data_IF_562931549247
#
_entry.id   IF_562931549247
#
_cell.length_a   1.000
_cell.length_b   1.000
_cell.length_c   1.000
_cell.angle_alpha   90.00
_cell.angle_beta   90.00
_cell.angle_gamma   90.00
#
_symmetry.space_group_name_H-M   'P 1'
#
loop_
_entity.id
_entity.type
_entity.pdbx_description
1 polymer ?
#
# COMPACT_ATOMS: atom_id res chain seq x y z
N UNK A 1 3.87 -13.11 -13.48
CA UNK A 1 3.40 -14.34 -12.27
C UNK A 1 2.31 -14.90 -12.28
N UNK A 2 1.21 -15.25 -11.73
CA UNK A 2 0.19 -15.03 -11.30
C UNK A 2 0.36 -14.91 -10.16
N UNK A 3 -0.34 -14.50 -8.95
CA UNK A 3 -0.64 -14.18 -7.34
C UNK A 3 -0.93 -15.78 -7.16
N UNK A 4 -0.51 -16.04 -6.02
CA UNK A 4 -1.30 -17.38 -4.98
C UNK A 4 -2.43 -16.85 -4.64
N UNK A 5 -2.89 -18.11 -4.74
CA UNK A 5 -4.57 -17.79 -3.49
C UNK A 5 -4.47 -18.93 -3.28
N UNK A 6 -3.46 -18.91 -1.61
CA UNK A 6 -3.58 -19.81 -1.01
C UNK A 6 -5.31 -20.10 0.04
N UNK A 7 -5.66 -21.22 -0.29
CA UNK A 7 -7.05 -21.39 0.66
C UNK A 7 -6.63 -22.20 1.56
N UNK A 8 -6.69 -21.99 3.03
CA UNK A 8 -6.88 -23.01 4.23
C UNK A 8 -8.23 -23.27 4.15
N UNK A 9 -8.46 -24.79 4.65
CA UNK A 9 -9.45 -25.40 4.92
C UNK A 9 -9.40 -26.28 6.17
N UNK A 10 -10.41 -26.66 6.71
CA UNK A 10 -10.14 -27.92 7.72
C UNK A 10 -11.35 -28.63 7.49
N UNK A 11 -11.14 -30.34 7.54
CA UNK A 11 -12.24 -30.98 7.10
C UNK A 11 -13.26 -31.22 8.59
N UNK A 12 -14.50 -31.40 8.14
CA UNK A 12 -15.67 -31.79 8.98
C UNK A 12 -16.29 -29.57 9.80
N UNK A 13 -15.41 -28.90 8.73
CA UNK A 13 -15.70 -27.56 9.08
C UNK A 13 -17.16 -27.02 8.73
N UNK A 14 -17.91 -26.66 9.20
CA UNK A 14 -19.11 -26.01 8.43
C UNK A 14 -18.72 -24.91 6.80
N UNK A 15 -19.04 -25.53 5.81
CA UNK A 15 -19.11 -25.08 4.82
C UNK A 15 -17.98 -25.26 3.93
N UNK A 16 -16.95 -26.83 4.40
CA UNK A 16 -16.03 -27.40 3.72
C UNK A 16 -16.49 -27.54 2.31
N UNK A 17 -17.72 -28.26 1.98
CA UNK A 17 -18.10 -29.16 0.61
C UNK A 17 -18.10 -27.68 -0.15
N UNK A 18 -18.68 -26.92 0.51
CA UNK A 18 -18.64 -25.46 -0.80
C UNK A 18 -17.49 -24.53 -0.36
N UNK A 19 -16.37 -24.92 -0.31
CA UNK A 19 -15.05 -24.52 -0.16
C UNK A 19 -14.53 -25.19 -1.30
N UNK A 20 -14.84 -26.40 -1.49
CA UNK A 20 -14.14 -27.66 -2.33
C UNK A 20 -14.83 -26.79 -3.70
N UNK A 21 -16.45 -26.79 -3.77
CA UNK A 21 -16.76 -26.51 -5.07
C UNK A 21 -16.46 -25.00 -5.45
N UNK A 22 -16.32 -24.40 -4.50
CA UNK A 22 -15.78 -23.05 -5.06
C UNK A 22 -14.30 -22.70 -5.39
N UNK A 23 -13.61 -23.72 -4.81
CA UNK A 23 -11.89 -24.16 -5.34
C UNK A 23 -12.08 -24.64 -6.65
N UNK A 24 -13.21 -25.65 -6.83
CA UNK A 24 -12.97 -25.98 -8.30
C UNK A 24 -13.55 -24.65 -9.39
N UNK A 25 -14.64 -23.98 -8.91
CA UNK A 25 -14.76 -22.99 -9.68
C UNK A 25 -14.05 -22.42 -10.00
N UNK A 26 -12.88 -21.35 -9.06
CA UNK A 26 -11.96 -20.81 -9.25
C UNK A 26 -11.03 -21.54 -10.11
N UNK A 27 -10.77 -22.65 -10.11
CA UNK A 27 -9.22 -23.62 -11.06
C UNK A 27 -9.99 -23.28 -12.14
N UNK A 28 -11.11 -23.46 -12.35
CA UNK A 28 -11.68 -24.02 -13.88
C UNK A 28 -11.77 -22.58 -14.57
N UNK A 29 -12.63 -21.52 -13.96
CA UNK A 29 -12.88 -20.01 -14.32
C UNK A 29 -12.00 -19.25 -14.84
N UNK A 30 -10.59 -19.43 -14.18
CA UNK A 30 -9.60 -18.71 -13.59
C UNK A 30 -8.34 -19.16 -13.60
N UNK A 31 -7.80 -20.18 -15.01
CA UNK A 31 -6.86 -20.91 -14.54
C UNK A 31 -5.41 -19.65 -15.04
N UNK A 32 -5.56 -19.04 -15.79
CA UNK A 32 -5.28 -17.86 -16.10
C UNK A 32 -4.59 -16.63 -15.30
N UNK A 33 -5.67 -16.34 -14.38
CA UNK A 33 -5.54 -15.13 -13.00
C UNK A 33 -4.78 -15.80 -11.83
N UNK A 34 -4.97 -17.00 -11.64
CA UNK A 34 -4.48 -17.16 -10.16
C UNK A 34 -3.82 -18.80 -10.00
N UNK A 35 -2.72 -18.99 -9.78
CA UNK A 35 -1.96 -19.96 -8.85
C UNK A 35 -2.98 -20.19 -7.67
N UNK A 36 -3.91 -21.81 -7.48
CA UNK A 36 -5.07 -22.02 -6.50
C UNK A 36 -3.69 -23.32 -5.37
N UNK A 37 -3.45 -22.63 -4.32
CA UNK A 37 -3.07 -23.76 -3.61
C UNK A 37 -4.04 -24.30 -2.40
N UNK A 38 -4.32 -25.09 -2.07
CA UNK A 38 -4.94 -25.92 -0.94
C UNK A 38 -4.29 -26.54 0.41
N UNK A 39 -4.83 -25.87 1.27
CA UNK A 39 -3.63 -26.12 2.70
C UNK A 39 -4.50 -26.84 3.70
N UNK A 40 -4.23 -27.76 3.55
CA UNK A 40 -5.13 -28.70 5.21
C UNK A 40 -4.70 -28.32 6.38
N UNK A 41 -5.71 -27.40 7.11
CA UNK A 41 -4.70 -27.34 8.47
C UNK A 41 -4.79 -28.50 9.23
N UNK A 42 -5.11 -29.64 9.33
CA UNK A 42 -4.97 -30.48 9.77
C UNK A 42 -3.23 -31.31 8.98
N UNK A 43 -2.58 -30.88 8.47
CA UNK A 43 -1.40 -31.13 8.25
C UNK A 43 -0.50 -30.91 8.95
N UNK A 44 0.43 -31.37 9.47
CA UNK A 44 1.37 -31.12 10.58
C UNK A 44 2.67 -30.10 9.76
N UNK A 45 2.85 -30.57 8.76
CA UNK A 45 3.75 -29.68 7.83
C UNK A 45 3.42 -28.32 7.46
N UNK A 46 1.80 -28.03 7.02
CA UNK A 46 1.98 -27.21 6.78
C UNK A 46 1.79 -25.49 7.35
N UNK A 47 2.68 -24.61 6.53
CA UNK A 47 2.77 -23.29 7.33
C UNK A 47 1.86 -22.77 7.59
N UNK A 48 0.85 -22.63 8.40
CA UNK A 48 -0.10 -21.48 8.71
C UNK A 48 -0.07 -20.48 9.44
N UNK A 49 0.15 -19.57 8.49
CA UNK A 49 0.55 -17.78 9.28
C UNK A 49 -0.41 -17.64 10.78
N UNK A 50 -0.01 -16.85 11.62
CA UNK A 50 -1.28 -16.46 12.62
C UNK A 50 -2.20 -15.95 12.22
N UNK A 51 -2.10 -15.14 11.36
CA UNK A 51 -3.47 -14.26 10.90
C UNK A 51 -4.70 -15.21 10.65
N UNK A 52 -4.29 -16.56 10.15
CA UNK A 52 -5.45 -17.56 10.16
C UNK A 52 -5.60 -18.36 11.26
N UNK A 53 -6.82 -17.85 11.73
CA UNK A 53 -7.68 -17.78 12.66
C UNK A 53 -9.33 -18.85 12.55
N UNK A 54 -9.69 -18.85 10.85
CA UNK A 54 -10.92 -19.21 10.70
C UNK A 54 -10.70 -20.45 9.48
N UNK A 55 -11.59 -20.99 9.43
CA UNK A 55 -11.66 -22.27 8.32
C UNK A 55 -13.07 -21.72 7.50
N UNK A 56 -12.98 -21.87 6.40
CA UNK A 56 -12.43 -21.45 5.10
C UNK A 56 -11.77 -20.58 4.98
N UNK A 57 -10.54 -20.15 4.47
CA UNK A 57 -9.94 -18.75 4.89
C UNK A 57 -9.19 -18.72 3.14
N UNK A 58 -9.06 -17.20 2.52
CA UNK A 58 -9.03 -17.46 1.41
C UNK A 58 -7.42 -15.97 1.25
N UNK A 59 -6.73 -16.54 0.97
CA UNK A 59 -5.15 -15.73 1.02
C UNK A 59 -4.61 -15.29 -0.11
N UNK A 60 -4.57 -13.98 -1.29
CA UNK A 60 -3.91 -13.44 -2.00
C UNK A 60 -3.08 -13.12 -1.92
N UNK A 61 -1.52 -13.55 -1.97
CA UNK A 61 0.31 -13.21 -2.35
C UNK A 61 0.31 -12.61 -0.66
N UNK A 62 0.02 -13.44 -0.09
CA UNK A 62 0.10 -13.51 1.90
C UNK A 62 -1.04 -12.21 2.37
N UNK A 63 -2.18 -11.61 1.56
CA UNK A 63 -3.23 -11.09 1.74
C UNK A 63 -4.33 -11.88 2.12
N UNK A 64 -5.09 -12.17 4.00
CA UNK A 64 -6.34 -12.21 3.79
C UNK A 64 -7.14 -11.07 2.45
N UNK A 65 -8.13 -12.04 1.95
CA UNK A 65 -9.24 -11.27 0.96
C UNK A 65 -10.44 -12.00 1.17
N UNK A 66 -10.76 -13.26 2.49
CA UNK A 66 -11.89 -13.45 2.37
C UNK A 66 -11.95 -14.72 3.95
N UNK A 67 -12.79 -14.31 4.83
CA UNK A 67 -12.87 -15.12 6.13
C UNK A 67 -13.80 -15.61 5.83
N UNK A 68 -14.03 -17.04 5.58
CA UNK A 68 -15.51 -17.83 5.00
C UNK A 68 -15.52 -18.30 3.66
N UNK A 69 -16.67 -18.67 3.14
CA UNK A 69 -16.93 -18.88 1.49
C UNK A 69 -17.06 -17.75 0.90
N UNK A 70 -16.35 -17.21 0.18
CA UNK A 70 -16.65 -15.67 -0.41
C UNK A 70 -18.06 -16.22 -1.64
N UNK A 71 -18.41 -15.00 -1.93
CA UNK A 71 -19.72 -15.00 -3.11
C UNK A 71 -19.28 -14.92 -4.15
N UNK A 72 -19.86 -15.33 -5.16
CA UNK A 72 -19.11 -15.14 -6.62
C UNK A 72 -18.68 -13.96 -7.10
N UNK A 73 -19.27 -13.08 -6.70
CA UNK A 73 -19.40 -11.03 -6.89
C UNK A 73 -17.74 -10.99 -6.09
N UNK A 74 -17.42 -11.17 -5.17
CA UNK A 74 -16.31 -10.69 -4.20
C UNK A 74 -15.43 -11.66 -4.95
N UNK A 75 -15.07 -13.28 -5.74
CA UNK A 75 -14.44 -13.18 -6.20
C UNK A 75 -13.86 -12.61 -8.13
N UNK A 76 -14.88 -12.23 -8.38
CA UNK A 76 -14.77 -11.38 -9.80
C UNK A 76 -14.03 -10.16 -9.46
N UNK A 77 -14.48 -9.46 -8.41
CA UNK A 77 -13.82 -8.18 -7.80
C UNK A 77 -12.02 -8.45 -7.84
N UNK A 78 -11.47 -9.63 -6.82
CA UNK A 78 -10.60 -9.95 -6.84
C UNK A 78 -10.14 -10.07 -8.35
N UNK A 79 -10.34 -10.64 -9.06
CA UNK A 79 -10.33 -10.52 -10.77
C UNK A 79 -9.69 -9.29 -10.88
N UNK A 80 -10.84 -8.52 -11.43
CA UNK A 80 -10.67 -7.57 -12.22
C UNK A 80 -9.67 -6.17 -11.06
N UNK A 81 -9.36 -6.40 -9.83
CA UNK A 81 -8.53 -5.68 -9.51
C UNK A 81 -6.84 -6.49 -9.89
N UNK A 82 -6.76 -7.64 -10.04
CA UNK A 82 -5.39 -7.95 -10.35
C UNK A 82 -5.45 -7.45 -11.89
N UNK A 83 -6.32 -7.42 -13.07
CA UNK A 83 -6.10 -7.59 -14.10
C UNK A 83 -6.02 -5.85 -13.86
N UNK A 84 -6.00 -4.81 -13.09
CA UNK A 84 -6.64 -3.44 -12.84
C UNK A 84 -5.20 -3.39 -12.68
N UNK A 85 -3.91 -4.07 -11.49
CA UNK A 85 -3.11 -3.86 -11.06
C UNK A 85 -2.07 -4.24 -12.27
N UNK A 86 -0.86 -3.16 -12.47
CA UNK A 86 -0.04 -3.20 -13.59
C UNK A 86 0.88 -4.52 -13.39
N UNK A 87 0.99 -5.11 -14.07
CA UNK A 87 1.85 -6.32 -14.30
C UNK A 87 3.38 -5.95 -14.18
N UNK A 88 4.22 -6.14 -13.41
CA UNK A 88 5.48 -5.34 -12.66
C UNK A 88 5.35 -3.84 -12.55
N UNK A 89 6.46 -3.09 -11.90
CA UNK A 89 6.27 -1.85 -12.19
C UNK A 89 6.98 -1.10 -12.74
N UNK A 90 6.80 -0.02 -13.55
CA UNK A 90 7.14 -0.03 -14.99
C UNK A 90 8.86 0.53 -14.58
N UNK A 91 9.80 0.90 -15.51
CA UNK A 91 11.19 1.44 -15.04
C UNK A 91 11.15 2.40 -14.79
N UNK A 92 10.49 3.50 -14.66
CA UNK A 92 10.01 4.86 -14.13
C UNK A 92 9.71 4.66 -12.54
N UNK A 93 8.54 3.51 -12.87
CA UNK A 93 7.83 3.81 -11.40
C UNK A 93 9.19 2.61 -10.51
N UNK A 94 10.02 2.11 -11.04
CA UNK A 94 11.00 1.13 -9.99
C UNK A 94 12.13 2.43 -9.96
N UNK A 95 12.35 3.15 -10.76
CA UNK A 95 12.92 4.87 -10.77
C UNK A 95 13.14 5.29 -9.58
N UNK A 96 11.63 5.87 -10.00
CA UNK A 96 10.51 6.68 -8.81
C UNK A 96 10.89 6.12 -7.26
N UNK A 97 10.70 4.39 -6.78
CA UNK A 97 10.94 3.91 -5.85
C UNK A 97 12.04 4.36 -5.71
N UNK A 98 13.34 4.04 -6.22
CA UNK A 98 14.41 4.10 -5.79
C UNK A 98 14.97 5.54 -5.70
N UNK A 99 14.63 6.57 -6.39
CA UNK A 99 14.92 8.12 -5.65
C UNK A 99 14.01 8.44 -4.82
N UNK A 100 12.71 7.91 -4.21
CA UNK A 100 12.50 8.02 -3.24
C UNK A 100 12.79 7.35 -2.05
N UNK A 101 13.51 6.11 -2.09
CA UNK A 101 14.42 5.80 -0.94
C UNK A 101 15.27 7.09 -0.66
N UNK A 102 16.17 6.93 -2.35
CA UNK A 102 16.97 8.08 -1.52
C UNK A 102 16.91 8.62 -0.94
N UNK A 103 15.71 9.92 -1.37
CA UNK A 103 15.87 11.28 -0.56
C UNK A 103 14.91 10.82 0.77
N UNK A 104 14.27 9.58 1.63
CA UNK A 104 13.99 9.41 2.63
C UNK A 104 15.34 8.92 3.30
N UNK A 105 16.33 8.40 2.94
CA UNK A 105 17.88 8.23 3.41
C UNK A 105 18.62 9.85 3.87
N UNK A 106 18.09 11.05 3.18
CA UNK A 106 18.69 12.11 3.44
C UNK A 106 17.63 12.75 4.45
N UNK A 107 16.79 12.43 4.54
CA UNK A 107 15.45 12.93 5.71
C UNK A 107 14.70 13.69 4.92
N UNK A 108 14.69 13.67 3.89
CA UNK A 108 13.44 14.33 2.48
C UNK A 108 12.44 12.85 2.62
N UNK A 109 10.92 13.25 3.51
CA UNK A 109 9.64 12.68 2.94
C UNK A 109 8.90 13.79 3.73
N UNK A 110 7.34 13.05 2.90
CA UNK A 110 6.05 13.60 3.17
C UNK A 110 5.42 13.43 3.96
N UNK A 111 3.98 14.13 4.70
CA UNK A 111 2.85 12.94 5.59
C UNK A 111 2.54 12.08 5.13
N UNK A 112 2.60 11.81 3.64
CA UNK A 112 1.90 10.51 3.04
C UNK A 112 2.71 9.46 3.42
N UNK A 113 3.87 9.46 3.55
CA UNK A 113 5.00 8.17 4.55
C UNK A 113 4.29 8.06 6.19
N UNK A 114 3.11 8.77 6.38
CA UNK A 114 2.67 8.75 8.08
C UNK A 114 3.99 9.27 9.06
N UNK A 115 3.83 9.99 9.59
CA UNK A 115 4.87 10.64 10.31
C UNK A 115 4.39 10.62 11.71
N UNK A 116 4.86 9.62 12.59
CA UNK A 116 5.09 9.35 14.23
C UNK A 116 5.51 10.09 14.42
N UNK A 117 5.43 11.06 15.64
CA UNK A 117 6.25 11.65 16.73
C UNK A 117 5.51 12.15 18.05
N UNK A 118 6.51 12.07 19.46
CA UNK A 118 6.18 12.37 20.08
C UNK A 118 5.38 13.65 20.49
N UNK A 119 3.98 13.76 21.08
CA UNK A 119 3.62 15.22 21.74
C UNK A 119 4.35 16.19 21.65
N UNK A 120 4.93 16.28 23.19
CA UNK A 120 6.23 16.77 23.24
C UNK A 120 7.09 17.39 22.57
N UNK A 121 7.89 16.77 21.43
CA UNK A 121 8.84 17.23 20.46
C UNK A 121 7.95 17.97 19.80
N UNK A 122 6.32 17.16 18.88
CA UNK A 122 5.92 18.34 18.11
C UNK A 122 5.31 19.43 18.36
N UNK A 123 5.05 19.56 19.89
CA UNK A 123 4.84 21.03 20.48
C UNK A 123 5.96 21.98 20.83
N UNK A 124 7.00 21.12 20.73
CA UNK A 124 8.47 21.69 21.36
C UNK A 124 8.94 22.47 19.43
N UNK A 125 8.76 21.57 18.42
CA UNK A 125 8.82 21.97 17.45
C UNK A 125 7.92 23.26 16.83
N UNK A 126 6.62 23.82 17.52
CA UNK A 126 5.57 24.24 16.95
C UNK A 126 4.83 24.05 16.02
N UNK A 127 4.65 22.24 15.99
CA UNK A 127 3.56 21.80 15.10
C UNK A 127 4.02 22.24 13.58
N UNK A 128 2.98 21.93 13.36
CA UNK A 128 2.97 22.30 11.79
C UNK A 128 2.74 24.01 11.41
N UNK A 129 3.45 23.99 10.48
CA UNK A 129 3.51 25.42 9.96
C UNK A 129 2.06 25.73 9.47
N UNK A 130 1.08 26.67 9.41
CA UNK A 130 0.25 27.50 8.72
C UNK A 130 0.73 27.60 6.94
N UNK A 131 0.98 26.58 6.74
CA UNK A 131 1.65 26.54 4.91
C UNK A 131 0.35 25.66 4.56
N UNK A 132 -0.11 26.27 3.17
CA UNK A 132 -1.31 25.52 2.10
C UNK A 132 -0.42 24.81 1.04
N UNK A 133 1.23 24.70 0.98
CA UNK A 133 2.01 23.50 0.83
C UNK A 133 3.25 23.52 1.54
N UNK A 134 3.70 21.74 1.09
CA UNK A 134 4.51 21.41 1.81
C UNK A 134 5.07 22.15 3.39
N UNK A 135 3.78 22.18 4.50
CA UNK A 135 3.49 22.67 5.93
C UNK A 135 4.22 21.03 6.95
N UNK A 136 3.71 19.74 5.87
CA UNK A 136 4.28 18.65 6.69
C UNK A 136 5.92 18.49 5.88
N UNK A 137 6.47 18.63 4.65
CA UNK A 137 8.14 18.83 4.71
C UNK A 137 8.90 19.75 5.35
N UNK A 138 8.10 21.04 5.72
CA UNK A 138 8.77 22.14 6.78
C UNK A 138 9.12 21.25 7.78
N UNK A 139 8.15 20.51 8.32
CA UNK A 139 7.70 19.85 9.70
C UNK A 139 9.25 18.60 9.57
N UNK A 140 9.24 18.04 8.57
CA UNK A 140 10.27 16.51 8.68
C UNK A 140 11.23 17.74 8.82
N UNK A 141 11.58 18.42 7.96
CA UNK A 141 13.37 19.24 8.46
C UNK A 141 13.35 19.92 9.21
N UNK A 142 12.44 20.38 10.37
CA UNK A 142 12.65 20.64 11.46
C UNK A 142 13.16 19.51 12.38
N UNK A 143 12.15 18.13 11.95
CA UNK A 143 12.61 17.30 12.80
C UNK A 143 13.85 16.66 12.80
N UNK A 144 14.05 16.44 11.41
CA UNK A 144 15.77 15.94 11.20
C UNK A 144 16.68 16.77 11.26
N UNK A 145 16.77 17.81 11.71
CA UNK A 145 17.34 19.53 12.71
C UNK A 145 17.63 18.78 14.24
N UNK A 146 16.58 18.27 14.81
CA UNK A 146 16.75 17.93 16.32
C UNK A 146 17.06 16.62 16.48
N UNK A 147 16.87 15.70 15.78
CA UNK A 147 17.51 14.59 15.40
C UNK A 147 17.14 13.21 14.30
N UNK A 148 17.78 12.25 13.99
CA UNK A 148 18.09 11.12 13.08
C UNK A 148 16.33 10.66 13.23
N UNK A 149 15.24 10.53 12.44
CA UNK A 149 13.97 9.59 12.28
C UNK A 149 14.36 8.10 11.94
N UNK A 150 13.76 7.30 12.45
CA UNK A 150 13.14 6.26 12.01
C UNK A 150 12.40 5.60 11.14
N UNK A 151 12.62 4.76 9.81
CA UNK A 151 11.74 4.16 8.82
C UNK A 151 11.12 2.74 9.70
N UNK A 152 10.20 2.87 9.78
CA UNK A 152 9.24 1.66 10.16
C UNK A 152 8.71 0.85 8.50
N UNK A 153 8.96 -0.36 8.02
CA UNK A 153 8.49 -0.93 6.81
C UNK A 153 7.66 -1.35 6.98
N UNK A 154 6.27 -0.51 7.15
CA UNK A 154 4.82 -0.71 7.09
C UNK A 154 4.22 0.08 6.35
N UNK A 155 3.11 -0.25 5.72
CA UNK A 155 2.16 0.29 4.60
C UNK A 155 1.57 1.15 5.54
N UNK A 156 0.95 1.53 4.94
CA UNK A 156 -0.16 2.72 5.43
C UNK A 156 -1.40 2.34 4.41
N UNK A 157 -2.67 2.03 4.46
CA UNK A 157 -3.05 1.69 3.36
C UNK A 157 -4.40 3.38 3.16
N UNK A 158 -4.06 4.19 1.95
CA UNK A 158 -4.93 5.22 1.98
C UNK A 158 -5.99 4.60 0.63
N UNK A 159 -6.68 6.05 0.55
CA UNK A 159 -7.44 5.39 -0.35
C UNK A 159 -6.91 6.14 -1.67
N UNK A 160 -7.01 5.37 -2.59
CA UNK A 160 -6.57 5.84 -3.77
C UNK A 160 -7.27 7.26 -4.71
N UNK A 161 -7.88 7.92 -4.08
CA UNK A 161 -8.46 9.40 -4.63
C UNK A 161 -7.46 10.47 -4.71
N UNK A 162 -6.62 10.41 -5.78
CA UNK A 162 -6.64 10.93 -7.13
C UNK A 162 -5.94 10.63 -8.18
N UNK A 163 -5.56 9.75 -8.31
CA UNK A 163 -4.22 9.17 -8.90
C UNK A 163 -4.61 8.72 -10.96
N UNK A 164 -6.28 8.62 -11.32
CA UNK A 164 -6.21 7.71 -12.11
C UNK A 164 -6.13 8.58 -13.31
N UNK A 165 -5.80 9.82 -13.47
CA UNK A 165 -5.73 10.59 -15.00
C UNK A 165 -4.56 11.63 -15.04
N UNK A 166 -3.54 11.53 -14.38
CA UNK A 166 -2.39 13.11 -14.65
C UNK A 166 -1.08 12.48 -13.98
N UNK A 167 -1.11 11.51 -13.80
CA UNK A 167 0.20 10.80 -13.07
C UNK A 167 1.31 11.40 -13.56
N UNK A 168 1.94 12.15 -14.51
CA UNK A 168 3.41 12.33 -14.70
C UNK A 168 2.93 14.05 -14.36
N UNK A 169 1.92 14.61 -15.09
CA UNK A 169 1.90 16.10 -14.46
C UNK A 169 2.15 16.30 -13.14
N UNK A 170 1.15 15.40 -12.42
CA UNK A 170 1.34 15.73 -10.92
C UNK A 170 2.60 15.32 -10.27
N UNK A 171 3.25 14.44 -10.42
CA UNK A 171 4.54 13.60 -10.55
C UNK A 171 5.86 15.01 -10.74
N UNK A 172 5.35 15.91 -12.00
CA UNK A 172 6.57 16.95 -12.29
C UNK A 172 5.82 17.97 -11.68
N UNK A 173 4.75 18.51 -11.55
CA UNK A 173 4.85 19.63 -10.86
C UNK A 173 4.99 19.43 -9.10
N UNK A 174 4.91 18.40 -8.92
CA UNK A 174 5.95 18.00 -7.07
C UNK A 174 6.94 18.13 -7.35
N UNK A 175 7.96 17.70 -7.77
CA UNK A 175 9.49 17.88 -8.22
C UNK A 175 9.39 19.35 -8.42
N UNK A 176 8.79 19.92 -9.47
CA UNK A 176 8.89 21.39 -9.27
C UNK A 176 9.23 21.92 -8.47
N UNK A 177 8.46 21.92 -7.95
CA UNK A 177 7.79 22.83 -6.34
C UNK A 177 8.54 22.56 -5.49
N UNK A 178 8.92 21.31 -5.06
CA UNK A 178 9.90 21.13 -4.38
C UNK A 178 11.46 21.47 -4.56
N UNK A 179 11.65 21.31 -5.64
CA UNK A 179 13.04 22.10 -6.23
C UNK A 179 12.64 23.66 -6.23
N UNK A 180 12.05 24.41 -6.26
CA UNK A 180 11.35 25.98 -6.03
C UNK A 180 11.59 26.13 -4.80
N UNK A 181 11.08 25.45 -3.62
CA UNK A 181 11.11 25.86 -2.08
C UNK A 181 12.77 25.35 -1.77
N UNK A 182 13.24 24.05 -2.00
CA UNK A 182 14.66 24.38 -1.66
C UNK A 182 15.78 25.38 -2.15
N UNK A 183 15.39 26.10 -3.25
CA UNK A 183 16.22 27.19 -3.75
C UNK A 183 15.62 28.62 -2.73
N UNK A 184 14.46 28.51 -1.75
CA UNK A 184 13.88 29.50 -0.96
C UNK A 184 12.86 30.38 -1.48
N UNK A 185 12.63 29.80 -2.46
CA UNK A 185 11.26 30.46 -2.87
C UNK A 185 10.12 30.31 -1.56
N UNK A 186 8.97 31.08 -1.16
CA UNK A 186 8.35 30.94 0.15
C UNK A 186 6.87 29.73 -0.39
N UNK A 187 6.65 29.29 0.67
CA UNK A 187 5.62 28.24 0.15
C UNK A 187 3.97 28.94 -0.24
N UNK A 188 3.93 30.15 -0.05
CA UNK A 188 3.13 30.56 -0.42
C UNK A 188 2.95 31.40 -2.40
N UNK A 189 3.88 31.42 -2.57
CA UNK A 189 4.29 31.65 -3.81
C UNK A 189 4.07 30.66 -4.78
N UNK A 190 4.19 29.37 -3.97
CA UNK A 190 3.94 28.15 -4.51
C UNK A 190 2.82 27.41 -5.15
N UNK A 191 2.06 28.28 -4.00
CA UNK A 191 0.82 27.67 -3.95
C UNK A 191 -0.28 28.12 -5.32
N UNK A 192 0.52 29.41 -5.90
CA UNK A 192 -0.25 30.41 -6.85
C UNK A 192 0.03 29.34 -8.26
N UNK A 193 1.32 28.83 -8.29
CA UNK A 193 1.99 28.02 -8.99
C UNK A 193 1.37 26.20 -9.31
N UNK A 194 0.97 25.91 -8.28
CA UNK A 194 0.49 24.89 -7.99
C UNK A 194 -1.49 24.56 -8.25
N UNK A 195 -1.87 25.70 -7.44
CA UNK A 195 -3.73 26.06 -7.92
C UNK A 195 -4.08 26.50 -9.24
N UNK A 196 -3.51 27.67 -9.86
CA UNK A 196 -3.37 28.56 -10.81
C UNK A 196 -3.30 27.47 -12.44
#
# INVERSE_FOLDING_TARGET
MKPILKIFVTEHCSGYDAALTIIDHIKQDYPQTFTVEVVYMTDAQADIPDRVFATPTYMLDNQIVSLGNPRPEDIAHWVQKIAASPSAPSRFAQGLKLLLKRWRYQGRYFGHSGIFVRKEIFEALGGFRDYDLLEDYDFTQRMEKQGATLFLPHYITASARPFQNRKLRTAISWMVIYSLYRLGVSPNDLVNFYYG
#
